data_IF_455872435609
#
_entry.id   IF_455872435609
#
_cell.length_a   1.000
_cell.length_b   1.000
_cell.length_c   1.000
_cell.angle_alpha   90.00
_cell.angle_beta   90.00
_cell.angle_gamma   90.00
#
_symmetry.space_group_name_H-M   'P 1'
#
loop_
_entity.id
_entity.type
_entity.pdbx_description
1 polymer ?
#
# COMPACT_ATOMS: atom_id res chain seq x y z
N UNK A 1 18.00 1.23 -13.93
CA UNK A 1 18.53 -0.39 -14.25
C UNK A 1 19.98 -0.30 -14.70
N UNK A 2 21.06 -0.88 -14.24
CA UNK A 2 22.34 -0.26 -14.78
C UNK A 2 23.33 -1.60 -14.70
N UNK A 3 22.27 -3.01 -14.73
CA UNK A 3 23.49 -3.55 -15.17
C UNK A 3 22.71 -5.05 -16.40
N UNK A 4 23.22 -5.93 -16.69
CA UNK A 4 22.63 -6.93 -17.74
C UNK A 4 21.26 -8.11 -17.16
N UNK A 5 21.52 -7.63 -15.92
CA UNK A 5 20.95 -8.64 -14.26
C UNK A 5 20.24 -8.14 -13.81
N UNK A 6 20.05 -7.48 -13.95
CA UNK A 6 19.24 -5.94 -12.83
C UNK A 6 17.64 -6.08 -13.48
N UNK A 7 17.12 -7.00 -12.14
CA UNK A 7 15.91 -7.04 -12.65
C UNK A 7 14.93 -5.61 -11.76
N UNK A 8 14.11 -5.62 -12.48
CA UNK A 8 13.02 -3.70 -11.76
C UNK A 8 11.54 -4.24 -12.75
N UNK A 9 10.65 -3.52 -11.98
CA UNK A 9 8.86 -3.34 -12.34
C UNK A 9 9.09 -1.87 -12.56
N UNK A 10 8.85 -1.55 -13.45
CA UNK A 10 8.04 -0.29 -13.86
C UNK A 10 6.71 -0.48 -14.00
N UNK A 11 5.78 0.58 -14.62
CA UNK A 11 4.28 1.18 -14.25
C UNK A 11 4.24 1.84 -15.43
N UNK A 12 4.07 1.80 -16.58
CA UNK A 12 3.78 2.39 -17.90
C UNK A 12 2.36 2.81 -18.29
N UNK A 13 2.39 4.15 -18.11
CA UNK A 13 1.09 4.94 -18.76
C UNK A 13 0.65 5.57 -19.92
N UNK A 14 0.46 5.72 -20.64
CA UNK A 14 0.12 6.31 -21.83
C UNK A 14 -0.57 7.89 -21.54
N UNK A 15 -1.39 8.00 -20.79
CA UNK A 15 -2.00 9.54 -20.35
C UNK A 15 -1.07 10.22 -18.93
N UNK A 16 -0.39 9.68 -18.79
CA UNK A 16 0.73 10.27 -17.73
C UNK A 16 1.93 11.06 -18.36
N UNK A 17 2.07 12.32 -17.81
CA UNK A 17 3.33 12.72 -18.42
C UNK A 17 5.01 12.36 -18.64
N UNK A 18 4.52 11.21 -17.53
CA UNK A 18 5.63 10.60 -17.06
C UNK A 18 5.61 9.19 -17.49
N UNK A 19 5.27 8.57 -18.83
CA UNK A 19 4.32 7.46 -19.36
C UNK A 19 5.15 6.25 -18.97
N UNK A 20 6.66 6.00 -18.21
CA UNK A 20 7.31 5.11 -17.58
C UNK A 20 7.78 5.33 -16.35
N UNK A 21 7.27 4.59 -15.18
CA UNK A 21 7.88 5.56 -13.79
C UNK A 21 8.15 3.70 -13.48
N UNK A 22 9.42 3.50 -12.81
CA UNK A 22 10.60 2.75 -12.04
C UNK A 22 9.69 2.55 -10.44
N UNK A 23 9.18 1.49 -10.29
CA UNK A 23 7.90 0.99 -9.34
C UNK A 23 8.95 0.38 -8.21
N UNK A 24 10.51 -0.73 -8.27
CA UNK A 24 11.38 -0.77 -7.77
C UNK A 24 12.02 -1.83 -8.22
N UNK A 25 13.40 -1.92 -8.09
CA UNK A 25 14.22 -3.39 -8.70
C UNK A 25 15.07 -3.81 -7.83
N UNK A 26 15.28 -5.21 -7.99
CA UNK A 26 16.32 -5.72 -7.31
C UNK A 26 17.26 -5.21 -6.25
N UNK A 27 17.64 -5.09 -4.98
CA UNK A 27 18.77 -4.45 -3.83
C UNK A 27 17.67 -3.15 -3.40
N UNK A 28 16.62 -2.80 -4.02
CA UNK A 28 16.32 -1.49 -3.46
C UNK A 28 15.76 -2.13 -1.66
N UNK A 29 15.50 -0.99 -1.25
CA UNK A 29 15.71 -1.05 0.48
C UNK A 29 14.06 -0.61 0.64
N UNK A 30 13.16 -1.13 1.04
CA UNK A 30 11.64 -0.49 1.87
C UNK A 30 12.05 -1.47 3.15
N UNK A 31 11.31 -0.34 4.29
CA UNK A 31 11.89 -0.17 5.63
C UNK A 31 13.21 -1.15 5.73
N UNK A 32 12.48 -2.12 6.84
CA UNK A 32 13.69 -3.39 7.53
C UNK A 32 14.33 -4.72 5.97
N UNK A 33 13.80 -4.35 4.86
CA UNK A 33 13.31 -5.47 3.79
C UNK A 33 14.39 -4.71 2.44
N UNK A 34 14.97 -5.69 2.06
CA UNK A 34 15.85 -5.43 0.96
C UNK A 34 15.40 -6.28 -0.14
N UNK A 35 14.73 -5.97 -1.00
CA UNK A 35 14.66 -6.53 -2.40
C UNK A 35 15.87 -7.83 -3.08
N UNK A 36 15.57 -9.09 -2.49
CA UNK A 36 16.80 -9.95 -3.27
C UNK A 36 16.26 -10.53 -4.64
N UNK A 37 15.05 -10.58 -4.72
CA UNK A 37 14.72 -11.50 -6.10
C UNK A 37 13.16 -11.22 -6.41
N UNK A 38 13.06 -10.33 -7.54
CA UNK A 38 11.92 -10.12 -7.77
C UNK A 38 11.17 -11.69 -8.70
N UNK A 39 9.99 -11.96 -9.15
CA UNK A 39 9.24 -13.08 -9.84
C UNK A 39 9.76 -13.49 -10.96
N UNK A 40 10.30 -14.27 -11.26
CA UNK A 40 10.97 -14.15 -12.53
C UNK A 40 9.44 -14.30 -13.51
N UNK A 41 9.86 -13.28 -14.49
CA UNK A 41 8.71 -12.87 -15.96
C UNK A 41 7.52 -12.25 -15.14
N UNK A 42 7.00 -11.98 -14.46
CA UNK A 42 6.10 -11.17 -13.35
C UNK A 42 4.82 -12.44 -13.45
N UNK A 43 5.37 -13.34 -13.45
CA UNK A 43 4.03 -14.85 -13.20
C UNK A 43 2.54 -14.52 -12.18
N UNK A 44 3.43 -13.33 -11.05
CA UNK A 44 2.14 -13.29 -10.06
C UNK A 44 1.71 -11.89 -10.02
N UNK A 45 2.62 -10.57 -11.21
CA UNK A 45 2.24 -9.35 -11.36
C UNK A 45 0.73 -9.09 -11.47
N UNK A 46 0.07 -8.41 -11.11
CA UNK A 46 -1.45 -8.03 -11.70
C UNK A 46 -1.22 -6.66 -11.62
N UNK A 47 -1.82 -6.03 -12.40
CA UNK A 47 -2.32 -4.29 -12.47
C UNK A 47 -3.52 -4.34 -13.02
N UNK A 48 -4.36 -3.87 -12.34
CA UNK A 48 -6.30 -3.33 -12.61
C UNK A 48 -5.80 -2.29 -13.38
N UNK A 49 -7.48 -1.93 -13.50
CA UNK A 49 -7.82 -1.13 -14.54
C UNK A 49 -7.56 0.68 -13.76
N UNK A 50 -7.63 0.87 -12.97
CA UNK A 50 -7.11 1.76 -11.91
C UNK A 50 -5.72 2.01 -11.49
N UNK A 51 -4.48 1.13 -12.45
CA UNK A 51 -3.21 1.14 -12.34
C UNK A 51 -2.89 0.37 -10.35
N UNK A 52 -3.43 -0.22 -10.00
CA UNK A 52 -3.11 -0.39 -9.10
C UNK A 52 -1.92 -2.10 -9.02
N UNK A 53 -1.00 -2.00 -8.33
CA UNK A 53 -0.19 -3.23 -9.17
C UNK A 53 -0.04 -4.18 -7.14
N UNK A 54 -0.08 -5.51 -7.75
CA UNK A 54 0.42 -6.24 -6.62
C UNK A 54 1.08 -7.26 -7.43
N UNK A 55 2.28 -7.72 -7.00
CA UNK A 55 3.08 -9.03 -7.18
C UNK A 55 3.47 -9.40 -5.65
N UNK A 56 4.48 -10.60 -6.09
CA UNK A 56 5.17 -11.34 -4.69
C UNK A 56 6.85 -11.06 -5.15
N UNK A 57 7.65 -10.79 -4.29
CA UNK A 57 9.39 -10.98 -4.27
C UNK A 57 9.82 -12.10 -3.47
N UNK A 58 10.81 -12.13 -2.77
CA UNK A 58 11.84 -12.57 -2.11
C UNK A 58 13.00 -11.43 -1.58
N UNK A 59 12.86 -10.98 -0.39
CA UNK A 59 13.16 -10.12 0.49
C UNK A 59 14.24 -10.92 1.71
N UNK A 60 14.86 -10.10 2.25
CA UNK A 60 16.05 -10.42 3.28
C UNK A 60 15.93 -9.68 4.41
N UNK A 61 15.70 -9.34 5.05
CA UNK A 61 15.51 -8.71 6.15
C UNK A 61 17.38 -7.97 6.22
N UNK A 62 17.21 -6.18 6.36
CA UNK A 62 18.55 -5.48 6.07
C UNK A 62 19.76 -5.67 7.20
N UNK A 63 18.98 -6.31 8.26
CA UNK A 63 19.52 -6.51 9.83
C UNK A 63 20.63 -7.65 10.38
N UNK A 64 19.45 -8.76 9.76
CA UNK A 64 19.46 -9.91 10.01
C UNK A 64 20.05 -11.14 8.84
N UNK A 65 21.11 -12.20 9.29
CA UNK A 65 20.93 -13.05 8.49
C UNK A 65 20.32 -14.10 8.02
N UNK A 66 18.87 -13.53 7.66
CA UNK A 66 17.53 -14.03 7.43
C UNK A 66 18.24 -14.98 6.07
N UNK A 67 17.06 -15.96 5.75
CA UNK A 67 16.76 -16.58 4.65
C UNK A 67 15.90 -15.98 3.94
N UNK A 68 15.96 -15.87 2.53
CA UNK A 68 15.30 -15.00 1.98
C UNK A 68 13.47 -15.55 1.89
N UNK A 69 12.48 -14.58 2.21
CA UNK A 69 11.33 -14.41 3.03
C UNK A 69 10.41 -13.88 1.52
N UNK A 70 9.20 -14.71 1.45
CA UNK A 70 8.45 -14.14 0.67
C UNK A 70 8.04 -13.23 1.16
N UNK A 71 7.74 -11.84 0.24
CA UNK A 71 6.80 -10.75 0.56
C UNK A 71 5.75 -10.23 -0.51
N UNK A 72 4.64 -9.66 -0.37
CA UNK A 72 3.94 -9.29 -1.21
C UNK A 72 4.18 -7.66 -1.12
N UNK A 73 3.94 -7.18 -2.76
CA UNK A 73 4.53 -5.89 -2.35
C UNK A 73 3.16 -5.07 -3.69
N UNK A 74 2.47 -3.76 -2.71
CA UNK A 74 1.61 -3.12 -3.40
C UNK A 74 2.52 -1.57 -4.06
N UNK A 75 2.08 -0.86 -5.35
CA UNK A 75 2.18 0.00 -5.65
C UNK A 75 0.94 0.47 -6.35
N UNK A 76 1.05 2.13 -7.02
CA UNK A 76 -0.01 2.28 -7.52
C UNK A 76 0.25 3.51 -8.94
N UNK A 77 -0.08 4.30 -9.34
CA UNK A 77 0.15 5.05 -10.17
C UNK A 77 0.62 6.42 -9.36
N UNK A 78 -0.09 6.93 -8.43
CA UNK A 78 0.51 7.85 -7.11
C UNK A 78 1.13 7.11 -6.30
N UNK A 79 1.10 5.93 -5.84
CA UNK A 79 1.54 5.46 -4.93
C UNK A 79 3.23 4.83 -4.74
N UNK A 80 4.32 4.53 -4.09
CA UNK A 80 5.36 4.29 -4.60
C UNK A 80 5.65 2.88 -4.12
N UNK A 81 6.40 1.71 -4.18
CA UNK A 81 6.47 0.10 -4.07
C UNK A 81 6.41 0.17 -2.09
N UNK A 82 5.38 -0.38 -1.68
CA UNK A 82 5.42 -0.81 -0.27
C UNK A 82 5.50 -2.12 0.07
N UNK A 83 6.31 -2.92 0.69
CA UNK A 83 5.54 -3.98 1.37
C UNK A 83 4.03 -4.28 2.22
N UNK A 84 3.45 -5.43 1.76
CA UNK A 84 1.98 -5.09 1.82
C UNK A 84 1.70 -6.04 2.96
N UNK A 85 2.67 -7.06 2.51
CA UNK A 85 2.71 -8.59 3.75
C UNK A 85 4.19 -9.31 3.54
N UNK A 86 4.71 -9.80 4.61
CA UNK A 86 5.68 -10.30 4.29
C UNK A 86 5.82 -12.00 5.22
N UNK A 87 6.31 -12.78 5.09
CA UNK A 87 6.22 -14.13 5.51
C UNK A 87 7.45 -14.13 7.20
N UNK A 88 6.62 -14.61 7.92
CA UNK A 88 7.04 -13.75 9.50
C UNK A 88 6.81 -12.78 10.22
N UNK A 89 5.41 -12.35 9.44
CA UNK A 89 4.75 -11.01 9.91
C UNK A 89 3.45 -11.22 10.32
N UNK A 90 3.01 -10.32 11.21
CA UNK A 90 1.48 -10.86 12.19
C UNK A 90 0.78 -9.98 11.70
N UNK A 91 -0.40 -10.29 11.56
CA UNK A 91 -1.79 -9.59 11.70
C UNK A 91 -2.61 -9.76 13.30
N UNK A 92 -2.79 -8.17 13.68
CA UNK A 92 -3.45 -8.20 15.01
C UNK A 92 -4.98 -8.89 14.69
N UNK A 93 -5.04 -9.51 15.62
CA UNK A 93 -6.64 -9.94 15.73
C UNK A 93 -7.60 -9.49 16.97
N UNK A 94 -8.90 -9.10 17.13
CA UNK A 94 -9.40 -9.73 18.31
C UNK A 94 -8.87 -11.06 19.47
N UNK A 95 -8.36 -11.50 18.68
CA UNK A 95 -7.97 -12.89 19.64
C UNK A 95 -6.61 -12.78 19.86
N UNK A 96 -6.05 -11.76 19.37
CA UNK A 96 -4.20 -11.75 19.40
C UNK A 96 -3.68 -11.94 18.07
N UNK A 97 -2.37 -11.95 18.26
CA UNK A 97 -1.35 -11.53 16.74
C UNK A 97 -1.31 -13.14 16.42
N UNK A 98 -1.62 -12.96 15.00
CA UNK A 98 -1.42 -14.24 14.16
C UNK A 98 0.06 -14.39 13.27
N UNK A 99 0.71 -14.80 13.28
CA UNK A 99 1.96 -14.91 11.90
C UNK A 99 1.72 -15.66 10.86
N UNK A 100 2.25 -15.39 9.92
CA UNK A 100 2.24 -15.85 8.63
C UNK A 100 3.20 -16.36 8.53
N UNK A 101 3.01 -17.68 8.30
CA UNK A 101 4.21 -18.93 8.04
C UNK A 101 4.35 -18.66 6.13
N UNK A 102 3.17 -18.80 5.60
CA UNK A 102 3.47 -18.38 4.39
C UNK A 102 2.60 -17.44 3.47
N UNK A 103 3.08 -16.94 2.24
CA UNK A 103 2.37 -15.94 1.41
C UNK A 103 2.59 -16.71 0.04
N UNK A 104 0.75 -16.66 -0.37
CA UNK A 104 0.60 -17.13 -1.47
C UNK A 104 -0.26 -16.25 -2.60
N UNK A 105 0.37 -15.61 -3.75
CA UNK A 105 -0.89 -14.76 -4.83
C UNK A 105 -1.28 -15.37 -5.74
N UNK A 106 -2.35 -15.34 -5.80
CA UNK A 106 -2.84 -15.78 -7.60
C UNK A 106 -1.86 -15.41 -8.69
N UNK A 107 -1.87 -16.48 -9.62
CA UNK A 107 -1.10 -15.93 -10.86
C UNK A 107 -2.38 -14.87 -11.57
N UNK A 108 -3.61 -14.85 -11.02
CA UNK A 108 -4.18 -14.19 -11.86
C UNK A 108 -5.37 -13.90 -11.14
N UNK A 109 -6.33 -12.81 -11.13
CA UNK A 109 -7.69 -12.61 -10.30
C UNK A 109 -7.80 -12.27 -9.08
N UNK A 110 -6.43 -12.14 -8.64
CA UNK A 110 -5.99 -11.88 -6.96
C UNK A 110 -6.31 -10.46 -6.73
N UNK A 111 -6.17 -9.21 -8.03
CA UNK A 111 -6.47 -7.79 -7.69
C UNK A 111 -7.88 -7.81 -8.32
N UNK A 112 -8.94 -7.15 -7.67
CA UNK A 112 -9.88 -6.14 -8.62
C UNK A 112 -10.01 -5.16 -9.05
N UNK A 113 -10.88 -4.37 -9.98
CA UNK A 113 -11.12 -3.14 -9.59
C UNK A 113 -11.18 -2.54 -8.98
N UNK A 114 -12.17 -2.80 -7.70
CA UNK A 114 -12.16 -2.18 -6.53
C UNK A 114 -10.93 -2.45 -5.67
N UNK A 115 -10.08 -2.11 -6.16
CA UNK A 115 -8.77 -2.23 -5.18
C UNK A 115 -8.85 -3.58 -3.97
N UNK A 116 -9.89 -4.47 -4.05
CA UNK A 116 -9.63 -5.62 -3.52
C UNK A 116 -8.76 -6.84 -3.99
N UNK A 117 -7.96 -7.02 -2.98
CA UNK A 117 -6.98 -8.52 -3.11
C UNK A 117 -7.77 -9.48 -2.43
N UNK A 118 -7.53 -10.84 -2.35
CA UNK A 118 -7.25 -11.75 -1.75
C UNK A 118 -6.12 -12.62 -1.79
N UNK A 119 -5.61 -13.33 -1.08
CA UNK A 119 -4.56 -13.90 -0.96
C UNK A 119 -4.65 -15.30 -0.28
N UNK A 120 -3.77 -16.56 -0.50
CA UNK A 120 -3.60 -17.49 0.25
C UNK A 120 -2.35 -17.27 1.50
N UNK A 121 -2.67 -17.61 2.91
CA UNK A 121 -1.50 -17.23 3.89
C UNK A 121 -1.48 -18.75 4.74
N UNK A 122 -0.47 -19.39 5.13
CA UNK A 122 0.17 -20.69 6.14
C UNK A 122 -0.29 -19.74 6.95
N UNK A 123 -0.78 -20.12 8.08
CA UNK A 123 -0.76 -19.06 9.76
C UNK A 123 0.12 -20.46 10.84
N UNK A 124 0.46 -19.42 12.09
CA UNK A 124 1.10 -20.13 12.94
C UNK A 124 0.12 -20.51 13.90
N UNK A 125 -0.49 -22.03 13.79
CA UNK A 125 -1.25 -22.20 15.02
C UNK A 125 -1.46 -23.79 15.68
N UNK A 126 -1.68 -24.55 16.24
CA UNK A 126 -1.04 -25.50 16.78
C UNK A 126 -0.84 -27.02 15.20
N UNK A 127 -1.73 -26.56 14.20
CA UNK A 127 -1.55 -27.59 13.17
C UNK A 127 -1.09 -26.91 12.13
N UNK A 128 0.02 -27.11 12.09
CA UNK A 128 1.67 -26.44 10.83
C UNK A 128 0.35 -26.16 9.75
N UNK A 129 -0.19 -27.02 9.17
CA UNK A 129 -1.18 -26.59 8.01
C UNK A 129 -2.30 -26.10 7.73
N UNK A 130 -2.53 -25.18 8.55
CA UNK A 130 -3.98 -24.46 8.92
C UNK A 130 -3.45 -23.13 8.09
N UNK A 131 -3.95 -22.68 7.07
CA UNK A 131 -4.68 -21.86 5.84
C UNK A 131 -5.40 -20.52 6.29
N UNK A 132 -5.48 -19.52 6.20
CA UNK A 132 -6.21 -18.44 6.01
C UNK A 132 -6.34 -17.79 4.69
N UNK A 133 -7.80 -17.24 4.06
CA UNK A 133 -7.73 -16.60 3.17
C UNK A 133 -7.81 -15.25 3.46
N UNK A 134 -7.01 -14.39 3.23
CA UNK A 134 -7.13 -13.04 3.57
C UNK A 134 -7.56 -12.35 2.84
N UNK A 135 -8.47 -11.39 2.84
CA UNK A 135 -9.75 -10.43 2.00
C UNK A 135 -8.56 -8.81 2.79
N UNK A 136 -8.17 -8.41 1.60
CA UNK A 136 -7.84 -6.87 1.84
C UNK A 136 -8.30 -6.07 0.69
N UNK A 137 -8.15 -4.99 0.77
CA UNK A 137 -8.24 -3.42 0.44
C UNK A 137 -6.91 -2.87 -0.02
N UNK A 138 -6.26 -2.87 -1.34
CA UNK A 138 -5.37 -1.78 -1.64
C UNK A 138 -5.96 -0.67 -1.79
N UNK A 139 -6.06 0.08 -0.39
CA UNK A 139 -6.65 1.39 -0.57
C UNK A 139 -5.76 1.96 -0.95
N UNK A 140 -5.43 2.53 -1.86
CA UNK A 140 -4.76 3.97 -2.11
C UNK A 140 -5.75 5.33 -1.18
N UNK A 141 -5.73 4.71 -0.46
CA UNK A 141 -6.22 5.52 0.85
C UNK A 141 -4.95 5.79 1.51
N UNK A 142 -3.57 6.62 0.34
CA UNK A 142 -3.30 7.92 1.42
C UNK A 142 -4.52 8.24 1.00
N UNK A 143 -5.38 8.57 2.44
CA UNK A 143 -6.14 9.41 2.88
C UNK A 143 -5.74 10.63 2.06
N UNK A 144 -5.84 11.16 1.13
CA UNK A 144 -5.17 12.29 0.47
C UNK A 144 -6.24 13.28 1.65
N UNK A 145 -5.63 13.71 2.95
CA UNK A 145 -6.30 14.30 3.72
C UNK A 145 -6.62 15.68 3.36
N UNK A 146 -6.22 16.05 2.19
CA UNK A 146 -7.08 17.25 1.39
C UNK A 146 -8.04 17.20 0.70
N UNK A 147 -8.56 15.48 0.06
CA UNK A 147 -9.34 15.31 -0.15
C UNK A 147 -10.36 14.80 0.84
N UNK A 148 -11.13 16.30 1.05
CA UNK A 148 -11.87 16.07 2.42
C UNK A 148 -13.48 15.51 2.44
N UNK A 149 -13.59 16.04 0.84
CA UNK A 149 -14.70 15.24 -0.12
C UNK A 149 -15.56 14.21 -0.23
N UNK A 150 -14.05 13.34 -0.47
CA UNK A 150 -13.69 11.80 -1.10
C UNK A 150 -14.56 11.77 -2.11
N UNK A 151 -14.17 12.83 -3.18
CA UNK A 151 -14.69 12.37 -4.99
C UNK A 151 -13.45 12.43 -5.48
N UNK A 152 -11.66 12.04 -4.61
CA UNK A 152 -10.86 11.37 -5.63
C UNK A 152 -10.10 13.26 -6.22
N UNK A 153 -10.74 14.21 -6.26
CA UNK A 153 -10.11 15.60 -6.69
C UNK A 153 -9.84 16.29 -5.58
N UNK A 154 -8.30 16.52 -5.21
CA UNK A 154 -8.07 18.20 -4.77
C UNK A 154 -8.15 19.18 -5.13
N UNK A 155 -9.10 19.92 -4.53
CA UNK A 155 -9.14 21.00 -5.50
C UNK A 155 -10.28 22.38 -4.41
N UNK A 156 -11.24 23.39 -4.77
CA UNK A 156 -11.20 24.39 -4.03
C UNK A 156 -12.84 23.27 -2.98
N UNK A 157 -13.37 22.13 -3.65
CA UNK A 157 -14.67 22.23 -3.01
C UNK A 157 -14.04 21.12 -1.67
N UNK A 158 -13.05 20.86 -1.71
CA UNK A 158 -12.85 20.15 -0.08
C UNK A 158 -12.47 21.20 0.61
N UNK A 159 -12.06 22.46 0.49
CA UNK A 159 -11.57 23.77 1.31
C UNK A 159 -13.05 23.66 1.52
N UNK A 160 -14.05 24.17 0.93
CA UNK A 160 -15.52 24.27 1.34
C UNK A 160 -15.92 23.02 2.32
N UNK A 161 -15.98 21.73 2.04
CA UNK A 161 -16.37 20.76 2.87
C UNK A 161 -15.90 20.87 4.09
N UNK A 162 -14.17 20.87 4.54
CA UNK A 162 -13.31 21.14 5.58
C UNK A 162 -14.30 22.26 6.20
N UNK A 163 -13.93 23.63 6.14
CA UNK A 163 -14.75 24.40 6.73
C UNK A 163 -16.24 24.98 7.06
N UNK A 164 -16.67 23.79 6.04
CA UNK A 164 -18.49 23.66 6.78
C UNK A 164 -18.99 22.83 8.24
N UNK A 165 -17.47 21.58 7.87
CA UNK A 165 -17.54 21.14 9.22
C UNK A 165 -16.67 21.46 10.13
N UNK A 166 -16.17 22.28 9.79
CA UNK A 166 -14.77 23.10 11.35
C UNK A 166 -16.62 23.92 12.05
N UNK A 167 -17.01 24.94 11.41
CA UNK A 167 -17.97 25.76 11.38
C UNK A 167 -19.12 25.20 12.08
N UNK A 168 -19.36 23.46 11.91
CA UNK A 168 -20.79 22.82 12.36
C UNK A 168 -20.27 22.33 14.02
N UNK A 169 -18.92 22.20 13.76
CA UNK A 169 -17.92 21.16 14.78
C UNK A 169 -18.27 19.97 14.98
N UNK A 170 -18.33 19.33 13.66
CA UNK A 170 -17.86 18.11 13.54
C UNK A 170 -16.59 17.38 14.04
N UNK A 171 -16.61 16.62 14.54
CA UNK A 171 -15.59 15.69 15.02
C UNK A 171 -14.90 15.37 13.41
N UNK A 172 -15.27 15.44 12.33
CA UNK A 172 -14.26 14.81 10.87
C UNK A 172 -13.43 16.42 10.42
N UNK A 173 -13.48 17.44 11.18
CA UNK A 173 -12.69 18.26 11.34
C UNK A 173 -11.50 18.85 12.90
N UNK A 174 -11.82 17.69 13.38
CA UNK A 174 -10.16 17.41 14.56
C UNK A 174 -9.43 16.88 13.72
N UNK A 175 -8.57 17.62 12.73
CA UNK A 175 -7.68 17.35 12.14
C UNK A 175 -6.33 16.99 12.85
N UNK A 176 -6.15 17.85 13.72
CA UNK A 176 -4.80 17.35 14.52
C UNK A 176 -5.08 16.26 15.26
N UNK A 177 -6.20 15.77 15.37
CA UNK A 177 -6.50 14.64 17.12
C UNK A 177 -6.55 15.05 17.99
N UNK A 178 -6.81 16.04 18.53
CA UNK A 178 -6.48 16.66 19.58
C UNK A 178 -8.06 16.31 20.52
N UNK A 179 -8.84 16.31 19.93
CA UNK A 179 -10.39 15.72 20.58
C UNK A 179 -11.26 17.34 20.31
N UNK A 180 -10.95 18.43 20.31
CA UNK A 180 -10.99 19.31 20.42
C UNK A 180 -11.26 19.59 18.18
N UNK A 181 -11.80 20.76 18.38
CA UNK A 181 -12.05 21.10 16.61
C UNK A 181 -11.74 22.95 16.81
N UNK A 182 -10.64 23.60 16.74
CA UNK A 182 -10.48 24.73 16.89
C UNK A 182 -8.89 25.13 15.47
N UNK A 183 -8.24 25.76 15.70
CA UNK A 183 -7.95 26.79 14.93
C UNK A 183 -6.14 26.10 14.40
N UNK A 184 -5.60 25.23 15.11
CA UNK A 184 -4.79 24.11 14.62
C UNK A 184 -5.24 23.40 13.58
N UNK A 185 -6.29 23.02 13.37
CA UNK A 185 -6.86 22.02 12.49
C UNK A 185 -7.19 22.70 10.74
N UNK A 186 -7.33 24.18 10.96
CA UNK A 186 -7.41 24.70 9.83
C UNK A 186 -6.39 25.03 9.28
N UNK A 187 -4.93 25.26 10.27
CA UNK A 187 -3.75 25.00 9.62
C UNK A 187 -3.12 23.95 9.16
N UNK A 188 -3.48 22.74 10.06
CA UNK A 188 -2.98 21.71 9.59
C UNK A 188 -3.87 20.74 7.97
N UNK A 189 -5.11 20.76 8.16
CA UNK A 189 -5.62 20.97 6.86
C UNK A 189 -5.22 22.09 5.60
N UNK A 190 -5.15 23.27 5.85
CA UNK A 190 -4.44 24.17 4.45
C UNK A 190 -3.06 23.85 3.87
N UNK A 191 -2.31 23.09 5.25
CA UNK A 191 -0.90 22.74 4.70
C UNK A 191 -0.98 21.69 3.96
N UNK A 192 -1.76 20.41 4.73
CA UNK A 192 -1.87 19.47 3.24
C UNK A 192 -3.13 19.96 2.23
N UNK A 193 -3.13 20.65 2.04
CA UNK A 193 -4.29 20.99 0.90
C UNK A 193 -3.24 21.82 -0.04
N UNK A 194 -2.38 22.37 0.75
CA UNK A 194 -1.37 23.11 -0.24
C UNK A 194 -0.11 22.28 -1.39
N UNK A 195 -0.25 21.13 -0.29
CA UNK A 195 0.57 19.89 -0.68
C UNK A 195 0.01 19.50 -1.32
N UNK A 196 -1.06 18.70 -1.41
CA UNK A 196 -1.71 17.90 -2.28
C UNK A 196 -1.90 16.79 -1.89
N UNK A 197 -2.03 15.74 -2.75
CA UNK A 197 -1.57 14.31 -2.81
C UNK A 197 -0.46 14.01 -3.21
#
# INVERSE_FOLDING_TARGET
VTSANDVAVFLWSPDEPQNLRLICREGDVLGEYRIKTLSPAGTDLQVNAVGEIIFSAVVDKTDAAELGKTALFTASLTTPARIFAVQGGSISSDQGSIILSSLKLGSSEALNDSGEVVISAGITSPNPNDEAVIKIRLQDQMQCHADFNGDGIVNVDDLFAFLSAWFAQSMSADFDGSGDIDVPDIFLFLTVWFEGC
#
